data_IF_550365826633
#
_entry.id   IF_550365826633
#
_cell.length_a   1.000
_cell.length_b   1.000
_cell.length_c   1.000
_cell.angle_alpha   90.00
_cell.angle_beta   90.00
_cell.angle_gamma   90.00
#
_symmetry.space_group_name_H-M   'P 1'
#
loop_
_entity.id
_entity.type
_entity.pdbx_description
1 polymer ?
#
# COMPACT_ATOMS: atom_id res chain seq x y z
N UNK A 1 13.53 -22.65 -3.77
CA UNK A 1 14.94 -22.27 -3.99
C UNK A 1 13.88 -21.07 -2.84
N UNK A 2 13.54 -19.87 -4.10
CA UNK A 2 13.09 -18.43 -3.76
C UNK A 2 11.91 -18.34 -2.26
N UNK A 3 11.13 -19.22 -2.26
CA UNK A 3 10.88 -19.47 -1.07
C UNK A 3 11.49 -19.63 0.18
N UNK A 4 12.23 -20.37 0.30
CA UNK A 4 13.44 -20.76 1.45
C UNK A 4 13.93 -20.01 1.49
N UNK A 5 14.95 -19.55 0.20
CA UNK A 5 15.99 -17.90 0.63
C UNK A 5 15.00 -16.80 1.37
N UNK A 6 13.70 -16.30 1.08
CA UNK A 6 13.11 -15.28 1.94
C UNK A 6 12.79 -15.78 3.60
N UNK A 7 12.28 -17.03 3.26
CA UNK A 7 12.27 -17.57 4.88
C UNK A 7 13.28 -17.42 5.82
N UNK A 8 14.52 -18.19 5.08
CA UNK A 8 15.80 -18.63 5.72
C UNK A 8 16.06 -16.77 6.20
N UNK A 9 16.21 -15.90 5.30
CA UNK A 9 16.77 -14.79 5.38
C UNK A 9 16.04 -13.91 6.65
N UNK A 10 14.38 -14.17 7.27
CA UNK A 10 13.74 -13.72 8.21
C UNK A 10 14.09 -14.44 9.15
N UNK A 11 14.20 -15.97 9.48
CA UNK A 11 14.83 -16.23 10.33
C UNK A 11 16.49 -15.53 10.79
N UNK A 12 16.98 -15.74 10.06
CA UNK A 12 18.56 -15.13 10.60
C UNK A 12 18.32 -13.64 11.00
N UNK A 13 17.74 -12.86 10.77
CA UNK A 13 17.11 -11.96 11.13
C UNK A 13 16.88 -11.80 12.21
N UNK A 14 16.13 -12.72 12.98
CA UNK A 14 15.79 -12.99 14.49
C UNK A 14 16.48 -13.70 15.24
N UNK A 15 16.97 -14.29 14.67
CA UNK A 15 18.84 -14.53 14.72
C UNK A 15 19.59 -13.58 15.37
N UNK A 16 19.72 -12.84 14.78
CA UNK A 16 20.85 -11.92 14.59
C UNK A 16 20.59 -10.70 15.72
N UNK A 17 18.90 -10.70 16.22
CA UNK A 17 18.81 -9.51 16.76
C UNK A 17 18.15 -10.45 18.07
N UNK A 18 18.27 -11.63 18.24
CA UNK A 18 18.24 -12.04 19.32
C UNK A 18 19.75 -12.15 20.20
N UNK A 19 20.88 -13.00 19.19
CA UNK A 19 22.23 -13.16 20.07
C UNK A 19 22.70 -11.76 20.28
N UNK A 20 22.04 -10.61 19.32
CA UNK A 20 22.78 -9.10 19.42
C UNK A 20 22.88 -8.50 21.04
N UNK A 21 20.88 -9.20 21.53
CA UNK A 21 20.97 -8.66 22.58
C UNK A 21 21.02 -9.21 24.29
N UNK A 22 20.83 -10.73 23.62
CA UNK A 22 20.93 -11.76 24.79
C UNK A 22 22.69 -11.82 24.93
N UNK A 23 23.62 -12.23 24.11
CA UNK A 23 24.86 -12.71 24.32
C UNK A 23 26.09 -11.44 24.12
N UNK A 24 25.57 -10.48 23.58
CA UNK A 24 26.49 -9.36 23.33
C UNK A 24 25.93 -8.01 23.78
N UNK A 25 24.72 -8.30 24.52
CA UNK A 25 24.58 -6.90 25.37
C UNK A 25 23.73 -5.76 24.61
N UNK A 26 23.73 -5.79 23.46
CA UNK A 26 23.26 -4.70 22.57
C UNK A 26 22.24 -3.85 22.15
N UNK A 27 21.78 -3.56 23.45
CA UNK A 27 20.60 -3.45 23.68
C UNK A 27 20.39 -1.76 22.97
N UNK A 28 21.07 -0.90 23.71
CA UNK A 28 21.66 0.52 22.52
C UNK A 28 21.42 0.48 21.08
N UNK A 29 22.35 -0.72 20.30
CA UNK A 29 22.23 -0.53 19.07
C UNK A 29 21.03 -1.16 18.72
N UNK A 30 20.16 -2.05 19.25
CA UNK A 30 19.08 -2.32 18.63
C UNK A 30 17.66 -1.23 19.11
N UNK A 31 18.16 -1.17 20.25
CA UNK A 31 16.60 0.44 20.58
C UNK A 31 16.47 1.11 19.81
N UNK A 32 17.90 1.96 20.00
CA UNK A 32 18.27 3.24 19.15
C UNK A 32 18.93 3.60 18.24
N UNK A 33 20.31 2.99 18.17
CA UNK A 33 20.34 3.17 16.94
C UNK A 33 19.79 2.86 15.09
N UNK A 34 19.50 1.73 15.51
CA UNK A 34 18.56 0.91 14.27
C UNK A 34 17.20 1.66 14.07
N UNK A 35 16.38 1.69 14.71
CA UNK A 35 15.00 2.68 14.76
C UNK A 35 15.60 4.14 14.14
N UNK A 36 16.58 5.00 14.65
CA UNK A 36 16.68 6.40 13.55
C UNK A 36 17.16 5.79 12.67
N UNK A 37 18.29 5.28 12.20
CA UNK A 37 18.98 4.73 10.92
C UNK A 37 17.51 4.17 10.01
N UNK A 38 17.15 3.19 10.43
CA UNK A 38 15.35 2.55 9.67
C UNK A 38 14.50 3.74 8.99
N UNK A 39 14.36 5.02 10.67
CA UNK A 39 13.11 6.01 10.18
C UNK A 39 13.99 6.47 8.72
N UNK A 40 15.30 7.33 9.40
CA UNK A 40 15.81 7.99 7.99
C UNK A 40 15.83 7.55 6.71
N UNK A 41 16.19 6.09 6.60
CA UNK A 41 16.10 5.55 5.41
C UNK A 41 14.80 5.11 4.87
N UNK A 42 13.90 5.15 5.79
CA UNK A 42 12.42 4.50 5.26
C UNK A 42 12.24 6.11 4.17
N UNK A 43 12.21 7.00 5.36
CA UNK A 43 11.54 8.91 5.44
C UNK A 43 12.27 9.37 3.90
N UNK A 44 13.60 9.09 4.07
CA UNK A 44 14.67 9.45 2.34
C UNK A 44 13.99 8.34 1.27
N UNK A 45 13.33 7.36 1.40
CA UNK A 45 13.57 6.34 0.56
C UNK A 45 12.15 6.97 -0.17
N UNK A 46 11.24 7.22 0.62
CA UNK A 46 9.81 7.68 0.74
C UNK A 46 9.72 8.48 -0.36
N UNK A 47 10.72 9.94 0.41
CA UNK A 47 10.63 11.11 -0.54
C UNK A 47 11.35 11.16 -2.00
N UNK A 48 12.33 10.48 -1.99
CA UNK A 48 13.07 10.04 -3.23
C UNK A 48 12.07 9.03 -4.30
N UNK A 49 11.30 8.08 -4.14
CA UNK A 49 10.70 7.79 -4.55
C UNK A 49 9.20 8.63 -5.27
N UNK A 50 8.35 9.50 -4.22
CA UNK A 50 7.35 10.03 -4.21
C UNK A 50 7.82 11.18 -5.92
N UNK A 51 9.17 12.09 -5.37
CA UNK A 51 10.02 12.68 -6.00
C UNK A 51 10.35 12.50 -7.59
N UNK A 52 10.94 11.08 -7.59
CA UNK A 52 11.06 10.24 -8.67
C UNK A 52 9.82 10.25 -9.84
N UNK A 53 8.72 9.82 -9.27
CA UNK A 53 7.25 9.41 -9.99
C UNK A 53 6.91 10.73 -10.16
N UNK A 54 6.89 11.86 -9.46
CA UNK A 54 6.53 13.70 -9.49
C UNK A 54 6.59 13.88 -10.85
N UNK A 55 8.26 13.79 -11.23
CA UNK A 55 8.87 14.26 -12.31
C UNK A 55 8.59 13.52 -13.32
N UNK A 56 7.68 12.69 -13.22
CA UNK A 56 7.61 11.54 -14.83
C UNK A 56 6.06 12.39 -15.59
N UNK A 57 6.38 13.18 -16.25
CA UNK A 57 5.71 13.30 -17.07
C UNK A 57 4.62 13.09 -17.65
N UNK A 58 3.42 13.16 -17.37
CA UNK A 58 2.21 12.67 -17.88
C UNK A 58 1.65 14.03 -19.06
N UNK A 59 1.77 13.53 -20.08
CA UNK A 59 1.29 14.31 -21.57
C UNK A 59 -0.31 14.40 -22.23
N UNK A 60 -0.85 12.83 -21.71
CA UNK A 60 -2.32 12.46 -21.87
C UNK A 60 -3.00 12.39 -20.13
N UNK A 61 -4.57 12.50 -20.09
CA UNK A 61 -5.42 12.40 -19.72
C UNK A 61 -5.75 10.76 -19.70
N UNK A 62 -5.62 10.11 -19.03
CA UNK A 62 -5.60 8.55 -19.43
C UNK A 62 -6.20 7.86 -18.10
N UNK A 63 -7.32 8.41 -17.41
CA UNK A 63 -8.16 8.02 -16.51
C UNK A 63 -9.03 6.32 -16.96
N UNK A 64 -8.49 5.25 -16.23
CA UNK A 64 -9.60 3.88 -16.48
C UNK A 64 -11.05 4.29 -16.31
N UNK A 65 -11.57 3.86 -17.32
CA UNK A 65 -13.28 3.97 -17.44
C UNK A 65 -13.56 2.44 -17.55
N UNK A 66 -14.55 2.57 -16.27
CA UNK A 66 -14.93 1.33 -16.07
C UNK A 66 -16.84 2.03 -16.26
N UNK A 67 -18.03 1.32 -16.80
CA UNK A 67 -19.16 2.02 -17.31
C UNK A 67 -19.22 3.08 -17.70
N UNK A 68 -20.77 3.51 -17.32
CA UNK A 68 -21.62 4.65 -18.27
C UNK A 68 -20.25 6.04 -18.30
N UNK A 69 -19.87 6.61 -19.06
CA UNK A 69 -19.17 8.09 -19.14
C UNK A 69 -20.50 9.25 -19.45
N UNK A 70 -20.17 10.36 -18.58
CA UNK A 70 -21.21 11.14 -18.98
C UNK A 70 -21.52 11.96 -20.45
N UNK A 71 -22.74 11.86 -20.53
CA UNK A 71 -23.01 12.37 -21.79
C UNK A 71 -24.22 12.84 -21.87
N UNK A 72 -25.08 12.47 -22.43
CA UNK A 72 -26.49 13.23 -22.67
C UNK A 72 -27.05 13.55 -21.02
N UNK A 73 -28.20 14.56 -20.63
CA UNK A 73 -28.71 14.59 -19.32
C UNK A 73 -29.47 13.20 -18.63
N UNK A 74 -30.06 12.47 -20.24
CA UNK A 74 -30.97 11.67 -19.58
C UNK A 74 -30.31 9.90 -19.82
N UNK A 75 -29.02 10.36 -19.80
CA UNK A 75 -28.39 8.74 -19.45
C UNK A 75 -27.76 8.73 -18.05
N UNK A 76 -27.86 8.16 -17.59
CA UNK A 76 -27.22 7.64 -15.99
C UNK A 76 -25.81 7.41 -16.42
N UNK A 77 -25.02 8.45 -16.05
CA UNK A 77 -23.48 7.98 -15.65
C UNK A 77 -22.95 7.78 -14.22
N UNK A 78 -21.96 6.68 -14.71
CA UNK A 78 -21.56 5.70 -13.10
C UNK A 78 -20.43 6.90 -13.40
N UNK A 79 -21.12 8.01 -11.65
CA UNK A 79 -20.47 8.70 -10.94
C UNK A 79 -19.11 8.20 -10.45
N UNK A 80 -18.80 7.11 -9.76
CA UNK A 80 -17.65 6.82 -9.15
C UNK A 80 -16.46 5.78 -10.43
N UNK A 81 -17.14 4.86 -10.93
CA UNK A 81 -16.54 3.96 -12.74
C UNK A 81 -16.28 4.79 -13.55
N UNK A 82 -16.70 5.99 -13.86
CA UNK A 82 -16.31 6.91 -14.88
C UNK A 82 -16.45 8.57 -14.44
N UNK A 83 -15.92 8.93 -13.26
CA UNK A 83 -15.81 10.15 -12.43
C UNK A 83 -15.31 10.97 -13.48
N UNK A 84 -16.15 11.84 -13.22
CA UNK A 84 -15.81 13.08 -14.87
C UNK A 84 -15.55 14.97 -13.48
N UNK A 85 -15.72 14.56 -12.28
CA UNK A 85 -15.40 15.84 -11.50
C UNK A 85 -14.41 15.36 -10.68
N UNK A 86 -13.90 16.10 -9.86
CA UNK A 86 -12.48 15.58 -8.48
C UNK A 86 -13.69 15.05 -7.22
N UNK A 87 -14.58 14.99 -7.08
CA UNK A 87 -15.13 14.46 -6.15
C UNK A 87 -15.37 13.04 -6.51
N UNK A 88 -15.77 12.63 -7.94
CA UNK A 88 -16.37 11.32 -8.08
C UNK A 88 -14.65 10.83 -8.41
N UNK A 89 -13.54 11.76 -8.71
CA UNK A 89 -12.17 10.90 -8.47
C UNK A 89 -11.49 10.71 -6.88
N UNK A 90 -12.35 11.42 -5.86
CA UNK A 90 -11.37 11.04 -4.22
C UNK A 90 -12.53 9.89 -4.37
N UNK A 91 -13.94 9.87 -4.37
CA UNK A 91 -14.74 8.89 -4.07
C UNK A 91 -14.21 7.23 -4.59
N UNK A 92 -14.21 7.71 -5.63
CA UNK A 92 -13.19 6.38 -6.33
C UNK A 92 -12.07 5.80 -5.59
N UNK A 93 -10.95 7.16 -5.10
CA UNK A 93 -9.68 5.99 -4.98
C UNK A 93 -9.84 5.88 -3.37
N UNK A 94 -10.51 6.37 -2.61
CA UNK A 94 -11.51 6.20 -1.49
C UNK A 94 -11.77 4.73 -1.53
N UNK A 95 -12.82 4.21 -2.31
CA UNK A 95 -13.48 2.89 -2.53
C UNK A 95 -11.83 2.07 -3.13
N UNK A 96 -11.25 2.23 -3.80
CA UNK A 96 -9.75 1.74 -4.06
C UNK A 96 -8.80 1.24 -2.73
N UNK A 97 -8.84 2.50 -1.77
CA UNK A 97 -7.63 2.83 -0.97
C UNK A 97 -8.01 1.47 0.22
N UNK A 98 -9.65 1.71 0.40
CA UNK A 98 -10.39 1.23 1.61
C UNK A 98 -10.80 -0.09 1.14
N UNK A 99 -11.53 -0.02 0.34
CA UNK A 99 -12.27 -1.60 -0.22
C UNK A 99 -11.96 -2.26 -1.10
N UNK A 100 -10.47 -1.68 -1.74
CA UNK A 100 -10.18 -2.64 -2.81
C UNK A 100 -11.04 -3.45 -3.87
N UNK A 101 -11.59 -2.29 -4.17
CA UNK A 101 -13.22 -1.92 -4.98
C UNK A 101 -12.64 -3.03 -6.73
N UNK A 102 -11.52 -2.60 -7.45
CA UNK A 102 -11.41 -3.16 -8.59
C UNK A 102 -11.46 -4.35 -8.41
N UNK A 103 -10.40 -4.97 -7.10
CA UNK A 103 -10.34 -6.45 -6.60
C UNK A 103 -11.39 -7.08 -6.87
N UNK A 104 -12.69 -6.42 -6.10
CA UNK A 104 -13.76 -7.17 -5.62
C UNK A 104 -14.33 -7.44 -7.04
N UNK A 105 -14.04 -6.89 -8.15
CA UNK A 105 -14.86 -7.03 -9.14
C UNK A 105 -14.00 -7.53 -10.24
N UNK A 106 -13.33 -8.12 -10.04
CA UNK A 106 -12.09 -8.71 -10.79
C UNK A 106 -12.35 -10.21 -11.02
N UNK A 107 -11.87 -10.29 -12.22
CA UNK A 107 -12.35 -11.82 -12.95
C UNK A 107 -11.33 -12.58 -13.04
N UNK A 108 -11.30 -13.68 -12.41
CA UNK A 108 -9.97 -14.87 -12.79
C UNK A 108 -10.62 -15.69 -13.99
N UNK A 109 -9.24 -15.67 -14.81
CA UNK A 109 -9.94 -16.85 -16.42
C UNK A 109 -9.50 -18.00 -15.95
N UNK A 110 -10.20 -19.27 -16.18
CA UNK A 110 -9.71 -20.44 -15.93
C UNK A 110 -10.25 -21.14 -16.92
N UNK A 111 -9.43 -22.09 -17.51
CA UNK A 111 -9.63 -23.13 -18.34
C UNK A 111 -10.59 -24.34 -17.67
N UNK A 112 -11.86 -24.42 -17.75
CA UNK A 112 -12.37 -26.34 -17.91
C UNK A 112 -13.29 -26.91 -18.61
N UNK A 113 -12.61 -27.79 -18.65
CA UNK A 113 -12.82 -29.61 -19.76
C UNK A 113 -12.73 -28.52 -21.33
N UNK A 114 -11.47 -28.25 -21.31
CA UNK A 114 -11.11 -28.52 -22.67
C UNK A 114 -10.61 -27.00 -23.00
N UNK A 115 -10.83 -26.59 -24.54
CA UNK A 115 -10.77 -24.80 -24.74
C UNK A 115 -11.63 -24.02 -24.03
N UNK A 116 -12.65 -24.33 -23.02
CA UNK A 116 -13.81 -23.43 -22.90
C UNK A 116 -12.97 -22.62 -21.45
N UNK A 117 -13.14 -21.51 -21.68
CA UNK A 117 -12.63 -20.08 -21.02
C UNK A 117 -13.96 -19.74 -20.14
N UNK A 118 -13.76 -20.07 -18.64
CA UNK A 118 -14.57 -19.99 -17.88
C UNK A 118 -14.44 -18.54 -17.06
N UNK A 119 -15.05 -17.57 -16.38
CA UNK A 119 -14.90 -16.58 -15.63
C UNK A 119 -15.05 -16.26 -14.13
N UNK A 120 -14.26 -16.81 -13.18
CA UNK A 120 -14.56 -16.68 -11.90
C UNK A 120 -14.21 -15.42 -10.73
N UNK A 121 -15.18 -15.30 -9.90
CA UNK A 121 -14.54 -14.14 -9.49
C UNK A 121 -13.71 -14.63 -8.10
N UNK A 122 -13.17 -13.22 -8.07
CA UNK A 122 -11.28 -13.90 -7.38
C UNK A 122 -11.72 -12.84 -5.82
N UNK A 123 -13.14 -13.27 -5.01
CA UNK A 123 -14.10 -12.95 -3.61
C UNK A 123 -13.03 -13.08 -2.61
N UNK A 124 -12.70 -14.16 -2.44
CA UNK A 124 -11.27 -14.90 -1.44
C UNK A 124 -10.41 -14.39 -1.07
N UNK A 125 -9.46 -13.82 -2.29
CA UNK A 125 -8.56 -13.10 -2.83
C UNK A 125 -9.14 -11.47 -2.16
N UNK A 126 -10.06 -11.12 -2.40
CA UNK A 126 -10.54 -9.57 -1.89
C UNK A 126 -10.57 -9.75 -0.92
N UNK A 127 -11.06 -10.24 -0.22
CA UNK A 127 -11.66 -10.70 1.60
C UNK A 127 -10.12 -10.74 2.06
N UNK A 128 -9.83 -11.70 2.08
CA UNK A 128 -8.45 -12.12 2.33
C UNK A 128 -7.45 -10.67 2.68
N UNK A 129 -6.73 -10.05 1.64
CA UNK A 129 -6.59 -9.27 1.02
C UNK A 129 -6.99 -7.68 1.96
N UNK A 130 -8.51 -7.44 1.76
CA UNK A 130 -8.82 -6.51 2.95
C UNK A 130 -8.76 -6.71 4.78
N UNK A 131 -8.99 -8.27 5.14
CA UNK A 131 -8.79 -8.36 6.13
C UNK A 131 -7.04 -8.12 6.89
N UNK A 132 -6.13 -8.60 5.36
CA UNK A 132 -4.93 -8.49 5.77
C UNK A 132 -4.62 -6.58 5.81
N UNK A 133 -5.14 -5.75 5.26
CA UNK A 133 -4.54 -4.27 5.33
C UNK A 133 -5.73 -3.42 6.23
N UNK A 134 -6.94 -3.91 6.92
CA UNK A 134 -7.65 -3.54 7.87
C UNK A 134 -7.10 -3.65 9.45
N UNK A 135 -6.64 -5.27 9.57
CA UNK A 135 -6.08 -5.47 10.41
C UNK A 135 -4.66 -5.10 10.76
N UNK A 136 -3.78 -4.80 9.87
CA UNK A 136 -2.33 -3.82 9.93
C UNK A 136 -2.80 -2.31 10.27
N UNK A 137 -3.81 -1.88 9.11
CA UNK A 137 -3.76 -0.34 9.81
C UNK A 137 -4.74 -0.41 11.30
N UNK A 138 -5.13 -1.08 11.83
CA UNK A 138 -6.14 -0.82 12.83
C UNK A 138 -4.37 -1.28 13.68
N UNK A 139 -3.56 -2.34 13.50
CA UNK A 139 -2.91 -2.31 14.74
C UNK A 139 -2.09 -1.08 14.61
N UNK A 140 -1.05 -0.78 13.32
CA UNK A 140 -0.54 0.51 13.07
C UNK A 140 -0.95 1.49 13.78
N UNK A 141 -2.41 2.27 14.00
CA UNK A 141 -2.76 3.01 14.90
C UNK A 141 -3.00 2.59 15.98
N UNK A 142 -3.48 1.38 16.13
CA UNK A 142 -3.45 1.15 17.80
C UNK A 142 -1.70 1.58 18.53
N UNK A 143 -1.02 1.59 17.65
CA UNK A 143 0.24 1.71 18.08
C UNK A 143 0.90 3.02 18.47
N UNK A 144 0.25 3.96 18.37
CA UNK A 144 0.17 5.57 18.50
C UNK A 144 -0.07 5.83 19.76
N UNK A 145 -0.88 4.65 20.48
CA UNK A 145 -0.79 4.68 22.11
C UNK A 145 0.77 5.02 22.95
N UNK A 146 1.82 4.41 22.15
CA UNK A 146 2.94 4.62 22.65
C UNK A 146 3.69 5.90 22.66
N UNK A 147 3.30 6.40 21.67
CA UNK A 147 3.76 7.79 21.18
C UNK A 147 3.55 9.07 21.83
N UNK A 148 1.98 8.75 22.23
CA UNK A 148 1.38 10.21 22.59
C UNK A 148 0.91 9.44 24.52
N UNK A 149 0.98 11.02 25.17
CA UNK A 149 0.67 10.96 26.25
C UNK A 149 0.09 12.40 26.68
N UNK A 150 -1.45 12.12 27.14
CA UNK A 150 -2.18 11.20 27.28
C UNK A 150 -2.49 10.99 26.00
N UNK A 151 -3.00 9.32 26.35
CA UNK A 151 -3.45 8.53 25.00
C UNK A 151 -5.08 9.32 24.20
N UNK A 152 -4.83 9.56 23.14
CA UNK A 152 -6.12 10.46 22.52
C UNK A 152 -7.30 9.64 22.39
N UNK A 153 -8.79 9.71 22.99
CA UNK A 153 -9.78 9.16 23.26
C UNK A 153 -10.07 8.35 21.86
N UNK A 154 -9.84 8.70 20.65
CA UNK A 154 -9.85 7.98 19.13
C UNK A 154 -9.07 6.63 19.12
N UNK A 155 -8.24 6.56 20.25
CA UNK A 155 -7.19 5.40 19.85
C UNK A 155 -7.93 4.67 21.10
N UNK A 156 -8.12 5.10 22.08
CA UNK A 156 -8.95 4.14 22.92
C UNK A 156 -9.87 3.43 23.11
N UNK A 157 -10.95 4.27 22.06
CA UNK A 157 -12.03 3.75 21.23
C UNK A 157 -11.72 2.25 20.51
N UNK A 158 -10.76 2.82 19.51
CA UNK A 158 -10.56 1.65 18.45
C UNK A 158 -9.78 0.44 19.18
N UNK A 159 -8.89 0.86 20.48
CA UNK A 159 -8.70 -0.36 21.37
C UNK A 159 -10.13 -1.35 21.58
N UNK A 160 -10.91 -0.43 22.11
CA UNK A 160 -12.00 -0.93 22.98
C UNK A 160 -13.16 -1.70 21.76
N UNK A 161 -12.97 -1.31 20.84
CA UNK A 161 -13.83 -1.82 19.46
C UNK A 161 -13.06 -2.96 19.03
N UNK A 162 -11.87 -3.39 19.24
CA UNK A 162 -10.88 -4.29 18.69
C UNK A 162 -10.90 -5.43 19.72
N UNK A 163 -11.29 -4.85 20.76
CA UNK A 163 -10.81 -5.72 22.02
C UNK A 163 -12.89 -6.46 22.60
N UNK A 164 -13.51 -6.05 21.75
CA UNK A 164 -15.04 -6.37 21.95
C UNK A 164 -15.36 -7.54 22.57
N UNK A 165 -15.12 -8.81 22.33
CA UNK A 165 -14.73 -9.90 22.69
C UNK A 165 -14.77 -10.06 23.99
N UNK A 166 -13.79 -9.34 25.08
CA UNK A 166 -13.55 -9.24 26.00
C UNK A 166 -12.85 -10.90 27.05
N UNK A 167 -12.31 -11.76 26.28
CA UNK A 167 -12.10 -12.88 26.01
C UNK A 167 -10.57 -12.76 26.80
N UNK A 168 -10.19 -13.43 27.84
CA UNK A 168 -8.72 -13.49 28.25
C UNK A 168 -8.10 -11.95 28.68
N UNK A 169 -7.53 -12.37 29.95
CA UNK A 169 -6.61 -11.32 30.66
C UNK A 169 -5.07 -11.61 30.21
N UNK A 170 -4.52 -10.81 29.05
CA UNK A 170 -4.99 -9.39 28.47
C UNK A 170 -5.99 -9.70 27.58
N UNK A 171 -7.05 -8.98 27.52
CA UNK A 171 -7.84 -8.96 26.36
C UNK A 171 -7.32 -9.47 24.86
N UNK A 172 -8.01 -10.23 24.44
CA UNK A 172 -7.67 -10.91 22.81
C UNK A 172 -8.59 -9.89 22.12
N UNK A 173 -7.25 -8.89 21.08
CA UNK A 173 -7.55 -8.27 20.04
C UNK A 173 -7.88 -9.42 18.79
N UNK A 174 -9.30 -9.16 18.13
CA UNK A 174 -9.32 -9.89 16.62
C UNK A 174 -8.61 -9.82 15.96
N UNK A 175 -7.94 -8.18 16.00
CA UNK A 175 -7.09 -8.05 14.56
C UNK A 175 -6.02 -8.70 14.61
N UNK A 176 -5.12 -9.18 16.08
CA UNK A 176 -3.91 -10.14 16.18
C UNK A 176 -4.20 -11.45 15.67
N UNK A 177 -5.66 -12.28 15.52
CA UNK A 177 -5.70 -13.29 14.86
C UNK A 177 -6.07 -13.34 13.17
N UNK A 178 -6.78 -12.09 12.63
CA UNK A 178 -7.41 -11.31 11.56
C UNK A 178 -5.96 -11.38 10.75
N UNK A 179 -4.50 -10.59 11.42
CA UNK A 179 -3.47 -10.49 10.73
C UNK A 179 -2.94 -11.48 10.35
N UNK A 180 -2.52 -12.77 11.27
CA UNK A 180 -2.27 -14.00 11.14
C UNK A 180 -2.79 -14.78 10.43
N UNK A 181 -4.32 -15.28 10.19
CA UNK A 181 -4.87 -15.71 9.14
C UNK A 181 -5.04 -15.34 7.78
N UNK A 182 -4.70 -13.89 7.86
CA UNK A 182 -5.10 -13.32 6.33
C UNK A 182 -3.27 -13.37 5.92
N UNK A 183 -2.21 -13.08 6.68
CA UNK A 183 -0.76 -13.67 5.96
C UNK A 183 -0.58 -14.94 5.42
N UNK A 184 -1.36 -15.47 6.36
CA UNK A 184 -1.24 -17.41 6.19
C UNK A 184 -1.92 -17.58 5.18
N UNK A 185 -2.88 -16.70 4.52
CA UNK A 185 -4.03 -17.17 3.55
C UNK A 185 -3.24 -16.78 1.98
N UNK A 186 -2.95 -15.19 2.41
CA UNK A 186 -1.96 -14.76 1.11
C UNK A 186 -1.04 -15.79 0.92
N UNK A 187 0.05 -15.96 1.54
CA UNK A 187 0.96 -16.63 1.53
C UNK A 187 1.21 -18.11 1.29
N UNK A 188 0.03 -18.68 1.43
CA UNK A 188 -0.48 -20.33 1.28
C UNK A 188 -1.46 -20.43 -0.25
N UNK A 189 -1.71 -19.11 -0.67
CA UNK A 189 -2.44 -18.79 -2.43
C UNK A 189 -1.47 -18.78 -3.09
N UNK A 190 -0.01 -17.87 -2.66
CA UNK A 190 0.87 -17.49 -3.72
C UNK A 190 1.63 -18.70 -4.01
N UNK A 191 2.07 -19.63 -2.63
CA UNK A 191 2.86 -20.68 -2.89
C UNK A 191 2.27 -21.89 -3.39
N UNK A 192 0.27 -22.10 -3.67
CA UNK A 192 -0.05 -23.78 -3.68
C UNK A 192 -0.45 -23.05 -5.58
N UNK A 193 -1.12 -21.83 -5.63
CA UNK A 193 -1.62 -21.91 -7.10
C UNK A 193 -0.12 -21.68 -8.20
N UNK A 194 -0.12 -22.59 -9.03
CA UNK A 194 1.10 -22.60 -9.93
C UNK A 194 1.85 -21.31 -10.83
N UNK A 195 0.60 -20.56 -11.08
CA UNK A 195 1.07 -19.17 -12.11
C UNK A 195 1.18 -18.30 -11.32
N UNK A 196 0.86 -17.85 -10.02
CA UNK A 196 1.41 -17.39 -9.04
C UNK A 196 2.98 -17.87 -8.79
N UNK A 197 3.01 -18.82 -8.26
CA UNK A 197 4.68 -19.34 -7.93
C UNK A 197 5.50 -19.05 -9.05
N UNK A 198 4.85 -19.19 -10.32
CA UNK A 198 5.85 -19.11 -11.19
C UNK A 198 6.33 -17.72 -11.77
N UNK A 199 5.75 -16.62 -11.58
CA UNK A 199 5.36 -15.47 -11.47
C UNK A 199 6.05 -14.33 -10.57
N UNK A 200 6.12 -15.12 -9.26
CA UNK A 200 6.51 -14.65 -7.55
C UNK A 200 8.18 -14.62 -7.55
N UNK A 201 8.91 -13.56 -7.39
CA UNK A 201 10.11 -13.32 -6.99
C UNK A 201 10.27 -13.73 -5.26
N UNK A 202 11.65 -13.89 -5.13
CA UNK A 202 11.72 -13.61 -3.15
C UNK A 202 11.55 -12.19 -2.59
N UNK A 203 11.56 -11.39 -3.10
CA UNK A 203 11.20 -9.79 -3.25
C UNK A 203 9.44 -10.10 -2.88
N UNK A 204 8.54 -11.12 -3.38
CA UNK A 204 7.13 -11.45 -2.91
C UNK A 204 6.88 -11.71 -1.69
N UNK A 205 8.21 -13.30 -1.04
CA UNK A 205 7.89 -13.67 -0.31
C UNK A 205 8.67 -12.98 1.23
N UNK A 206 9.59 -12.46 0.74
CA UNK A 206 10.57 -11.97 2.05
C UNK A 206 9.19 -10.43 2.71
N UNK A 207 8.16 -10.09 2.88
CA UNK A 207 6.97 -9.11 3.57
C UNK A 207 6.22 -9.73 4.05
N UNK A 208 6.02 -11.06 3.09
CA UNK A 208 5.03 -12.11 3.86
C UNK A 208 5.51 -12.88 5.04
N UNK A 209 6.30 -13.15 5.32
CA UNK A 209 7.40 -14.01 6.41
C UNK A 209 7.77 -12.77 7.14
N UNK A 210 8.67 -11.40 6.95
CA UNK A 210 8.61 -10.68 7.51
C UNK A 210 7.45 -10.14 8.89
N UNK A 211 6.04 -9.48 7.73
CA UNK A 211 5.51 -9.08 8.55
C UNK A 211 4.73 -10.50 9.57
N UNK A 212 4.60 -11.48 8.87
CA UNK A 212 4.15 -12.58 10.07
C UNK A 212 5.39 -12.55 11.16
N UNK A 213 6.69 -12.45 11.68
CA UNK A 213 7.27 -12.22 12.11
C UNK A 213 7.06 -11.11 13.37
N UNK A 214 6.81 -10.05 12.46
CA UNK A 214 6.56 -9.02 13.64
C UNK A 214 5.07 -8.96 14.21
N UNK A 215 4.25 -9.67 13.75
CA UNK A 215 3.07 -9.93 14.13
C UNK A 215 3.30 -10.89 14.99
N UNK A 216 3.47 -12.22 14.88
CA UNK A 216 3.56 -13.06 15.78
C UNK A 216 4.08 -12.42 17.08
N UNK A 217 5.82 -11.78 17.07
CA UNK A 217 6.55 -11.39 18.15
C UNK A 217 5.86 -10.30 18.68
N UNK A 218 4.97 -10.05 18.06
CA UNK A 218 4.21 -8.18 19.28
C UNK A 218 3.06 -9.01 19.52
N UNK A 219 1.98 -10.68 18.99
CA UNK A 219 1.43 -11.08 19.51
C UNK A 219 1.73 -11.89 20.53
N UNK A 220 3.08 -12.59 20.81
CA UNK A 220 3.95 -13.29 21.63
C UNK A 220 4.28 -12.51 23.19
N UNK A 221 4.69 -11.11 22.75
CA UNK A 221 5.09 -10.18 23.63
C UNK A 221 3.52 -10.05 24.65
N UNK A 222 2.53 -9.88 23.98
CA UNK A 222 1.53 -9.36 24.41
C UNK A 222 1.00 -10.31 25.47
N UNK A 223 0.76 -11.87 25.16
CA UNK A 223 -0.02 -12.46 25.56
C UNK A 223 0.84 -13.34 26.74
N UNK A 224 2.24 -13.73 25.88
CA UNK A 224 2.90 -15.11 26.55
C UNK A 224 4.27 -14.24 27.27
N UNK A 225 5.05 -13.71 26.78
CA UNK A 225 6.43 -13.05 27.49
C UNK A 225 5.81 -11.73 28.44
N UNK A 226 5.04 -10.71 28.26
CA UNK A 226 4.36 -9.92 29.17
C UNK A 226 5.30 -8.74 29.37
N UNK A 227 6.11 -8.54 27.99
CA UNK A 227 7.15 -7.37 28.25
C UNK A 227 6.33 -6.19 28.86
N UNK A 228 7.70 -5.64 29.85
CA UNK A 228 6.90 -3.92 30.85
C UNK A 228 6.31 -2.67 29.33
N UNK A 229 5.26 -2.51 29.62
CA UNK A 229 4.70 -1.87 28.96
C UNK A 229 5.68 -0.17 29.17
N UNK A 230 5.94 -0.23 30.59
CA UNK A 230 6.04 1.36 30.54
C UNK A 230 7.62 1.52 30.34
N UNK A 231 8.13 0.90 30.25
CA UNK A 231 9.79 0.60 30.19
C UNK A 231 9.76 0.99 28.44
N UNK A 232 8.70 0.10 27.68
CA UNK A 232 8.45 0.60 26.43
C UNK A 232 8.23 1.97 25.98
N UNK A 233 6.71 1.81 26.58
CA UNK A 233 6.90 3.98 26.40
C UNK A 233 7.75 4.39 27.01
N UNK A 234 8.56 4.28 27.79
CA UNK A 234 9.78 5.58 28.36
C UNK A 234 10.51 5.14 26.47
N UNK A 235 11.17 4.33 26.04
CA UNK A 235 11.64 4.48 25.01
C UNK A 235 10.85 4.93 23.58
N UNK A 236 9.83 4.25 23.75
CA UNK A 236 9.26 5.46 22.51
C UNK A 236 9.03 6.27 22.32
N UNK A 237 8.41 6.94 23.64
CA UNK A 237 8.98 8.59 23.87
C UNK A 237 10.11 9.54 23.74
N UNK A 238 11.19 8.64 24.29
CA UNK A 238 12.45 8.91 23.99
C UNK A 238 13.32 9.31 22.64
N UNK A 239 12.71 8.18 22.23
CA UNK A 239 13.14 8.28 20.33
C UNK A 239 12.56 9.35 19.66
N UNK A 240 11.45 9.64 20.11
CA UNK A 240 10.57 11.10 19.30
C UNK A 240 11.32 11.98 19.74
N UNK A 241 11.14 12.19 21.02
CA UNK A 241 11.74 13.33 21.58
C UNK A 241 13.21 13.71 21.25
N UNK A 242 13.85 13.09 20.88
CA UNK A 242 15.11 12.90 20.65
C UNK A 242 15.83 12.61 22.06
N UNK A 243 15.40 11.90 23.15
CA UNK A 243 16.13 12.06 24.48
C UNK A 243 15.82 10.81 24.28
N UNK A 244 17.46 9.90 23.99
CA UNK A 244 17.61 8.48 24.42
C UNK A 244 17.09 7.93 25.16
N UNK A 245 16.69 6.91 26.27
CA UNK A 245 16.82 6.66 27.66
C UNK A 245 17.91 5.88 28.38
N UNK A 246 18.17 5.77 29.33
CA UNK A 246 19.20 5.17 30.22
C UNK A 246 19.58 3.86 30.08
N UNK A 247 20.44 3.50 30.00
CA UNK A 247 20.77 2.03 29.69
C UNK A 247 20.13 1.12 30.73
N UNK A 248 19.57 1.15 32.10
CA UNK A 248 18.74 0.92 33.01
C UNK A 248 17.67 0.20 32.60
N UNK A 249 16.83 1.53 31.72
CA UNK A 249 15.45 1.35 31.04
C UNK A 249 15.55 0.51 29.84
N UNK A 250 16.95 0.36 29.16
CA UNK A 250 16.83 -0.63 27.79
C UNK A 250 17.03 -2.32 28.89
N UNK A 251 18.01 -2.26 30.06
CA UNK A 251 17.82 -3.79 30.76
C UNK A 251 16.20 -4.09 30.86
N UNK A 252 15.64 -3.53 31.34
CA UNK A 252 14.18 -4.01 31.88
C UNK A 252 13.34 -4.03 30.80
N UNK A 253 13.85 -4.28 29.48
CA UNK A 253 12.85 -4.42 28.33
C UNK A 253 13.00 -6.09 27.76
N UNK A 254 12.22 -6.35 27.58
CA UNK A 254 12.17 -8.32 26.86
C UNK A 254 13.24 -8.25 25.93
N UNK A 255 13.45 -9.63 25.25
CA UNK A 255 14.28 -9.76 24.31
C UNK A 255 13.61 -9.58 23.42
N UNK A 256 12.82 -10.04 23.38
CA UNK A 256 11.52 -10.06 22.48
C UNK A 256 11.43 -9.15 21.83
N UNK A 257 10.89 -8.15 22.29
CA UNK A 257 10.87 -6.94 21.74
C UNK A 257 11.94 -6.20 21.11
N UNK A 258 13.19 -6.61 21.42
CA UNK A 258 14.45 -5.98 20.53
C UNK A 258 14.23 -7.06 18.97
N UNK A 259 13.59 -7.98 18.96
CA UNK A 259 13.11 -8.27 18.04
C UNK A 259 12.60 -7.84 17.30
N UNK A 260 11.15 -7.53 17.81
CA UNK A 260 9.86 -7.25 17.22
C UNK A 260 10.30 -5.82 16.30
N UNK A 261 11.08 -4.54 17.14
CA UNK A 261 11.39 -3.43 16.81
C UNK A 261 12.28 -3.39 15.62
N UNK A 262 13.33 -4.45 16.03
CA UNK A 262 14.22 -4.52 14.65
C UNK A 262 13.47 -5.42 13.28
N UNK A 263 12.90 -5.99 13.46
CA UNK A 263 11.78 -6.58 12.64
C UNK A 263 11.03 -4.95 11.92
N UNK A 264 10.55 -4.52 12.87
CA UNK A 264 9.79 -3.39 12.28
C UNK A 264 10.86 -2.21 11.58
N UNK A 265 11.93 -2.40 12.08
CA UNK A 265 12.57 -1.39 11.70
C UNK A 265 13.37 -1.87 9.98
N UNK A 266 14.02 -3.43 9.94
CA UNK A 266 14.15 -4.23 8.70
C UNK A 266 12.83 -3.87 7.58
N UNK A 267 11.77 -3.64 8.24
CA UNK A 267 10.68 -3.56 7.54
C UNK A 267 10.34 -2.15 6.83
N UNK A 268 10.79 -0.89 7.71
CA UNK A 268 10.56 0.73 7.22
C UNK A 268 12.01 0.55 6.67
N UNK A 269 13.21 0.08 6.64
CA UNK A 269 14.05 0.36 5.21
C UNK A 269 13.74 -0.80 4.17
N UNK A 270 13.38 -1.81 4.18
CA UNK A 270 13.07 -2.76 3.17
C UNK A 270 11.76 -1.65 2.28
N UNK A 271 10.85 -0.85 2.63
CA UNK A 271 9.71 -0.29 2.67
C UNK A 271 9.71 0.18 1.28
N UNK A 272 10.77 1.65 1.31
CA UNK A 272 10.99 2.34 0.18
C UNK A 272 11.12 1.76 -1.29
N UNK A 273 12.21 0.95 -0.88
CA UNK A 273 13.01 -0.27 -2.06
C UNK A 273 11.82 -1.13 -2.32
N UNK A 274 10.85 -1.75 -2.21
CA UNK A 274 10.00 -2.49 -2.27
C UNK A 274 8.59 -2.17 -2.87
N UNK A 275 7.37 -3.61 -3.05
CA UNK A 275 6.64 -3.32 -3.63
C UNK A 275 5.22 -2.48 -2.73
N UNK A 276 5.93 -2.55 -1.30
CA UNK A 276 5.09 -1.82 -0.18
C UNK A 276 5.12 -0.18 -0.56
N UNK A 277 5.68 -0.04 -1.69
CA UNK A 277 5.25 1.46 -1.81
C UNK A 277 4.12 1.29 -2.60
N UNK A 278 3.76 0.86 -3.07
CA UNK A 278 2.22 0.84 -3.75
C UNK A 278 0.91 1.85 -2.63
N UNK A 279 1.49 1.75 -1.47
CA UNK A 279 0.85 2.71 -0.38
C UNK A 279 0.59 3.97 -0.91
N UNK A 280 2.06 4.22 -1.55
CA UNK A 280 1.68 5.71 -1.82
C UNK A 280 1.84 6.01 -3.71
N UNK A 281 2.10 5.03 -3.96
CA UNK A 281 2.49 5.03 -5.65
C UNK A 281 0.76 5.08 -6.50
N UNK A 282 -0.48 4.63 -5.27
CA UNK A 282 -1.49 4.71 -5.98
C UNK A 282 -2.07 5.93 -6.43
N UNK A 283 -1.35 7.02 -5.03
CA UNK A 283 -1.78 8.09 -5.58
C UNK A 283 -1.07 9.15 -6.59
N UNK A 284 -0.54 8.44 -7.20
CA UNK A 284 0.51 8.78 -8.34
C UNK A 284 0.22 8.18 -9.80
N UNK A 285 -1.08 7.64 -9.39
CA UNK A 285 -0.92 6.36 -11.03
C UNK A 285 -1.91 7.35 -11.89
N UNK A 286 -1.99 7.82 -12.86
CA UNK A 286 -2.86 8.55 -14.01
C UNK A 286 -4.10 8.50 -14.10
N UNK A 287 -3.68 7.29 -14.20
CA UNK A 287 -5.05 5.93 -14.77
C UNK A 287 -6.19 5.98 -13.54
N UNK A 288 -6.04 6.09 -12.44
CA UNK A 288 -6.87 6.40 -11.26
C UNK A 288 -7.15 7.66 -10.30
N UNK A 289 -6.21 8.74 -10.70
CA UNK A 289 -6.42 9.89 -9.77
C UNK A 289 -6.85 11.03 -10.63
N UNK A 290 -7.36 10.57 -12.02
CA UNK A 290 -8.01 11.86 -13.36
C UNK A 290 -8.95 11.57 -13.09
N UNK A 291 -9.74 12.74 -13.73
CA UNK A 291 -11.17 12.49 -13.81
C UNK A 291 -11.44 12.39 -15.30
N UNK A 292 -12.13 11.62 -15.63
CA UNK A 292 -12.81 11.40 -17.09
C UNK A 292 -13.25 12.74 -17.68
N UNK A 293 -12.59 13.74 -18.19
CA UNK A 293 -13.08 15.13 -18.75
C UNK A 293 -12.73 15.29 -20.03
N UNK A 294 -11.96 14.64 -20.75
CA UNK A 294 -11.55 14.62 -21.71
C UNK A 294 -12.24 15.52 -23.11
N UNK A 295 -13.71 14.83 -23.20
CA UNK A 295 -14.66 15.39 -23.61
C UNK A 295 -15.84 17.04 -23.57
N UNK A 296 -15.49 17.04 -22.11
CA UNK A 296 -15.62 18.58 -21.72
C UNK A 296 -14.71 19.60 -21.66
N UNK A 297 -13.65 19.28 -21.82
CA UNK A 297 -12.00 19.91 -21.46
C UNK A 297 -11.11 19.76 -22.41
N UNK A 298 -10.35 20.64 -23.22
CA UNK A 298 -9.46 20.77 -24.21
C UNK A 298 -8.27 20.62 -22.82
N UNK A 299 -7.40 19.66 -22.97
CA UNK A 299 -5.95 19.26 -21.93
C UNK A 299 -5.26 19.52 -22.93
N UNK A 300 -4.24 20.41 -23.04
CA UNK A 300 -3.17 20.43 -23.67
C UNK A 300 -2.03 20.34 -23.27
N UNK A 301 -1.15 19.42 -23.83
CA UNK A 301 0.22 18.88 -23.19
C UNK A 301 1.19 19.83 -23.10
N UNK A 302 1.43 20.70 -22.07
CA UNK A 302 2.60 21.33 -21.63
C UNK A 302 4.17 21.33 -22.57
N UNK A 303 4.19 19.98 -22.73
CA UNK A 303 5.53 19.39 -23.14
C UNK A 303 5.57 19.38 -24.77
N UNK A 304 4.44 19.53 -25.61
CA UNK A 304 4.03 20.03 -27.03
C UNK A 304 4.98 21.31 -27.26
N UNK A 305 5.73 20.83 -28.20
CA UNK A 305 6.91 21.49 -28.90
C UNK A 305 5.99 22.13 -30.16
N UNK A 306 6.05 23.58 -30.55
CA UNK A 306 5.64 24.32 -31.99
C UNK A 306 5.67 23.18 -33.42
N UNK A 307 4.85 22.08 -33.14
CA UNK A 307 5.17 21.97 -34.88
C UNK A 307 4.63 22.55 -35.88
N UNK A 308 4.92 23.03 -36.77
CA UNK A 308 4.17 23.29 -37.96
C UNK A 308 3.00 22.53 -38.30
N UNK A 309 2.03 23.12 -38.09
CA UNK A 309 0.54 22.51 -38.47
C UNK A 309 -0.15 22.97 -39.88
N UNK A 310 -0.38 22.38 -40.93
CA UNK A 310 -1.46 22.93 -42.02
C UNK A 310 -2.36 23.14 -41.55
N UNK A 311 -3.33 24.58 -41.37
CA UNK A 311 -4.89 24.15 -40.58
C UNK A 311 -5.63 24.19 -41.65
N UNK A 312 -6.81 23.88 -41.26
CA UNK A 312 -8.00 23.89 -42.69
C UNK A 312 -8.30 25.55 -43.28
N UNK A 313 -7.79 26.58 -42.81
CA UNK A 313 -7.92 27.42 -43.60
C UNK A 313 -6.32 27.26 -44.96
N UNK A 314 -5.79 27.32 -44.59
CA UNK A 314 -4.57 26.64 -45.32
C UNK A 314 -4.26 25.28 -46.40
N UNK A 315 -5.56 24.13 -45.50
CA UNK A 315 -5.68 23.59 -46.51
C UNK A 315 -6.68 23.85 -47.75
N UNK A 316 -7.67 24.30 -47.41
CA UNK A 316 -8.51 24.85 -48.08
C UNK A 316 -8.03 25.91 -49.21
N UNK A 317 -7.40 26.59 -48.97
CA UNK A 317 -6.51 27.62 -49.99
C UNK A 317 -5.90 27.03 -50.94
N UNK A 318 -5.27 26.12 -50.65
CA UNK A 318 -3.84 24.99 -51.27
C UNK A 318 -4.60 24.26 -52.37
N UNK A 319 -5.94 23.69 -51.44
CA UNK A 319 -6.74 22.40 -53.05
C UNK A 319 -7.59 23.05 -52.96
N UNK A 320 -8.35 24.31 -52.80
CA UNK A 320 -9.56 25.11 -53.07
C UNK A 320 -10.20 24.02 -54.25
N UNK A 321 -9.33 24.34 -55.19
CA UNK A 321 -9.86 24.16 -56.76
C UNK A 321 -10.36 22.84 -56.49
N UNK A 322 -9.89 21.97 -56.61
CA UNK A 322 -10.15 20.19 -56.24
C UNK A 322 -10.90 19.92 -55.65
N UNK A 323 -10.84 20.48 -54.24
CA UNK A 323 -12.14 20.45 -53.65
C UNK A 323 -13.65 21.16 -54.07
N UNK A 324 -13.97 22.16 -54.56
CA UNK A 324 -14.62 23.15 -55.27
C UNK A 324 -15.24 21.93 -56.39
N UNK A 325 -14.16 21.94 -57.43
CA UNK A 325 -14.69 20.26 -58.70
C UNK A 325 -14.85 19.30 -57.70
N UNK A 326 -14.30 19.03 -56.79
CA UNK A 326 -15.33 17.39 -56.05
C UNK A 326 -16.84 17.84 -55.16
N UNK A 327 -17.24 18.88 -55.54
CA UNK A 327 -18.20 19.21 -54.87
C UNK A 327 -18.01 19.52 -53.41
N UNK A 328 -17.16 19.81 -52.66
CA UNK A 328 -16.91 19.90 -51.39
C UNK A 328 -17.51 20.96 -50.74
N UNK A 329 -17.92 20.92 -49.75
CA UNK A 329 -18.54 22.02 -48.99
C UNK A 329 -17.11 22.85 -48.74
N UNK A 330 -16.98 24.32 -48.80
CA UNK A 330 -16.37 25.12 -48.58
C UNK A 330 -16.40 26.27 -47.31
N UNK A 331 -15.43 26.99 -46.80
CA UNK A 331 -15.56 27.71 -45.88
C UNK A 331 -15.94 29.09 -46.09
N UNK A 332 -14.87 29.36 -47.14
CA UNK A 332 -14.70 30.51 -47.76
C UNK A 332 -15.09 30.40 -49.18
N UNK A 333 -16.09 31.38 -49.54
CA UNK A 333 -16.19 31.42 -50.96
C UNK A 333 -14.94 31.41 -52.05
#
# INVERSE_FOLDING_TARGET
MRVVFSFVAVILLILAAWIGVESAGLGYLFGIIIPYVAIVAFLVGVIYRVLKWARSPVPFRIPTTCGQQKSLPWIKSSKLDCPHTTLGVIGRMALEVLFFRSLFRNTKLDLKDGPKLVYGATKLLWFGGLMFHWSFLIIFVRHFKFFAEPIPYWVLGLQNFDGIFQVGLPVIYITDILILAAVTFLFVRRVIDPKLRYISLAADYFPLFLIFGIAATGIFMRYFSKVDIVSVKKLAMGLINFHPVDATVLSQIGEVFYIHVFLVSVLFMYFPLSKLMHMGGVFMSPTRNLANNNRMKRHVNPWDYPVKVHTYEEWEDEFRDVMKAADMPLEKE
#
